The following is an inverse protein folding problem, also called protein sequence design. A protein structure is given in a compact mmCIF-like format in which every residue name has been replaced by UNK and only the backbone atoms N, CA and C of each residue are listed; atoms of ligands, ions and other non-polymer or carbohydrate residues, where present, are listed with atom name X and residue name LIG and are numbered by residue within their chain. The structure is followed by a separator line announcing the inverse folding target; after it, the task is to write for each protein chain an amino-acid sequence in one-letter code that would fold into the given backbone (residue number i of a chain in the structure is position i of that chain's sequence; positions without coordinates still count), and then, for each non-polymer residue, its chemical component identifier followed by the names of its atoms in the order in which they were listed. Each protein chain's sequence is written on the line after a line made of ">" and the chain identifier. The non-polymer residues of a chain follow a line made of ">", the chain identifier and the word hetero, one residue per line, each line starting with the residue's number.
data_IF_094783537258
#
_entry.id   IF_094783537258
#
_cell.length_a   1.000
_cell.length_b   1.000
_cell.length_c   1.000
_cell.angle_alpha   90.00
_cell.angle_beta   90.00
_cell.angle_gamma   90.00
#
_symmetry.space_group_name_H-M   'P 1'
#
loop_
_entity.id
_entity.type
_entity.pdbx_description
1 polymer ?
#
# COMPACT_ATOMS: atom_id res chain seq x y z
N UNK A 1 38.09 10.26 -7.14
CA UNK A 1 36.92 9.37 -7.59
C UNK A 1 36.30 8.56 -7.17
N UNK A 2 36.77 7.88 -5.66
CA UNK A 2 35.77 7.12 -4.93
C UNK A 2 34.99 7.86 -4.06
N UNK A 3 34.93 9.38 -3.93
CA UNK A 3 34.20 9.98 -2.94
C UNK A 3 33.20 10.02 -3.84
N UNK A 4 33.05 10.01 -5.32
CA UNK A 4 31.64 10.71 -5.77
C UNK A 4 31.00 9.01 -6.01
N UNK A 5 31.38 8.16 -6.31
CA UNK A 5 31.13 7.09 -6.64
C UNK A 5 29.71 5.86 -5.39
N UNK A 6 30.85 6.61 -4.03
CA UNK A 6 30.22 6.80 -3.00
C UNK A 6 28.57 6.89 -2.75
N UNK A 7 29.00 8.48 -2.87
CA UNK A 7 27.92 9.42 -3.21
C UNK A 7 26.27 8.65 -3.84
N UNK A 8 26.90 8.96 -5.09
CA UNK A 8 26.39 7.63 -6.75
C UNK A 8 24.92 6.54 -5.88
N UNK A 9 25.90 5.74 -5.36
CA UNK A 9 25.37 4.45 -4.72
C UNK A 9 24.94 4.18 -3.61
N UNK A 10 24.70 5.37 -2.42
CA UNK A 10 24.15 6.04 -1.31
C UNK A 10 22.30 6.30 -1.66
N UNK A 11 22.30 7.27 -3.13
CA UNK A 11 20.99 7.44 -3.48
C UNK A 11 20.58 6.07 -4.11
N UNK A 12 21.38 5.19 -5.05
CA UNK A 12 20.62 3.82 -5.56
C UNK A 12 20.29 3.18 -4.85
N UNK A 13 20.85 3.14 -3.14
CA UNK A 13 20.56 2.42 -2.15
C UNK A 13 18.93 2.67 -1.55
N UNK A 14 19.18 4.61 -1.39
CA UNK A 14 17.91 5.05 -0.59
C UNK A 14 16.50 4.99 -1.92
N UNK A 15 16.47 4.97 -3.04
CA UNK A 15 15.77 4.42 -4.17
C UNK A 15 15.48 3.27 -4.01
N UNK A 16 16.33 1.78 -3.95
CA UNK A 16 15.89 1.45 -4.15
C UNK A 16 14.89 0.84 -2.79
N UNK A 17 15.25 1.09 -1.74
CA UNK A 17 14.39 0.64 -0.36
C UNK A 17 12.94 1.31 -0.17
N UNK A 18 12.76 2.32 -0.87
CA UNK A 18 11.49 3.23 -1.14
C UNK A 18 10.69 2.14 -2.04
N UNK A 19 11.53 1.59 -3.27
CA UNK A 19 10.89 0.98 -4.23
C UNK A 19 9.86 -0.35 -3.95
N UNK A 20 11.05 -0.63 -2.23
CA UNK A 20 10.55 -2.15 -1.62
C UNK A 20 9.31 -2.01 -0.36
N UNK A 21 9.03 -0.72 -0.12
CA UNK A 21 8.04 -0.69 1.28
C UNK A 21 6.77 -0.30 0.29
N UNK A 22 6.23 -1.85 -1.09
CA UNK A 22 5.02 -1.71 -0.20
C UNK A 22 3.85 -1.74 0.94
N UNK A 23 3.17 -0.90 0.62
CA UNK A 23 2.54 -1.25 1.92
C UNK A 23 1.80 -2.69 2.41
N UNK A 24 1.66 -2.67 3.83
CA UNK A 24 0.82 -4.00 3.70
C UNK A 24 -0.50 -3.44 3.89
N UNK A 25 -1.32 -4.23 3.19
CA UNK A 25 -3.04 -4.39 3.33
C UNK A 25 -3.32 -4.77 5.06
N UNK A 26 -3.28 -3.44 5.61
CA UNK A 26 -3.57 -3.06 7.03
C UNK A 26 -5.38 -3.05 7.26
N UNK A 27 -5.50 -4.97 7.36
CA UNK A 27 -6.88 -5.03 7.73
C UNK A 27 -7.20 -4.79 9.09
N UNK A 28 -7.57 -3.79 9.86
CA UNK A 28 -8.27 -3.86 11.21
C UNK A 28 -8.94 -5.10 11.59
N UNK A 29 -8.59 -6.50 12.49
CA UNK A 29 -9.34 -7.57 12.97
C UNK A 29 -9.61 -7.48 14.08
N UNK A 30 -9.44 -6.19 15.03
CA UNK A 30 -10.51 -5.88 16.20
C UNK A 30 -11.95 -6.09 16.21
N UNK A 31 -12.47 -6.72 15.80
CA UNK A 31 -14.02 -7.12 16.56
C UNK A 31 -14.15 -7.08 17.74
N UNK A 32 -14.59 -5.76 18.46
CA UNK A 32 -15.11 -6.02 19.74
C UNK A 32 -16.57 -5.17 20.25
N UNK A 33 -17.18 -5.80 21.11
CA UNK A 33 -18.38 -4.62 21.50
C UNK A 33 -18.80 -5.39 22.62
N UNK A 34 -19.12 -4.20 23.55
CA UNK A 34 -19.06 -3.94 25.21
C UNK A 34 -20.48 -4.78 25.48
N UNK A 35 -21.32 -4.93 24.62
CA UNK A 35 -22.77 -5.63 25.44
C UNK A 35 -23.79 -4.83 26.39
N UNK A 36 -23.16 -3.97 27.01
CA UNK A 36 -23.74 -3.44 28.20
C UNK A 36 -25.01 -2.64 27.91
N UNK A 37 -25.83 -3.71 28.77
CA UNK A 37 -26.92 -2.90 28.56
C UNK A 37 -27.89 -3.90 27.47
N UNK A 38 -27.57 -4.56 26.33
CA UNK A 38 -28.24 -5.27 25.12
C UNK A 38 -28.84 -6.22 25.27
N UNK A 39 -30.20 -5.65 24.82
CA UNK A 39 -30.84 -7.37 24.95
C UNK A 39 -31.00 -8.07 23.58
N UNK A 40 -30.49 -7.49 22.46
CA UNK A 40 -29.97 -8.34 21.09
C UNK A 40 -28.91 -7.43 20.30
N UNK A 41 -28.35 -6.97 21.21
CA UNK A 41 -26.89 -6.20 20.10
C UNK A 41 -25.93 -6.81 20.39
N UNK A 42 -24.59 -6.71 19.08
CA UNK A 42 -23.43 -7.30 19.64
C UNK A 42 -23.11 -8.52 18.26
N UNK A 43 -24.20 -7.96 16.98
CA UNK A 43 -23.91 -8.83 16.02
C UNK A 43 -22.88 -8.11 15.42
N UNK A 44 -21.58 -8.85 15.09
CA UNK A 44 -20.78 -8.25 14.12
C UNK A 44 -20.46 -9.57 13.20
N UNK A 45 -20.65 -9.22 12.19
CA UNK A 45 -20.05 -9.61 10.62
C UNK A 45 -18.72 -9.85 10.07
N UNK A 46 -17.90 -10.80 10.21
CA UNK A 46 -16.49 -10.81 9.75
C UNK A 46 -16.62 -11.44 8.85
N UNK A 47 -16.19 -11.03 7.38
CA UNK A 47 -16.26 -11.47 5.95
C UNK A 47 -14.85 -10.88 5.21
N UNK A 48 -14.34 -12.10 4.83
CA UNK A 48 -12.94 -12.08 4.38
C UNK A 48 -13.27 -11.20 2.30
N UNK A 49 -13.14 -9.84 2.54
CA UNK A 49 -13.79 -9.26 1.43
C UNK A 49 -12.50 -8.91 0.38
N UNK A 50 -12.24 -9.80 -1.06
CA UNK A 50 -11.30 -9.90 -1.81
C UNK A 50 -11.92 -8.43 -2.50
N UNK A 51 -11.18 -6.87 -2.47
CA UNK A 51 -11.78 -6.15 -3.09
C UNK A 51 -10.45 -5.71 -4.23
N UNK A 52 -10.91 -5.72 -5.68
CA UNK A 52 -9.15 -5.78 -6.63
C UNK A 52 -8.91 -4.18 -6.82
N UNK A 53 -8.01 -3.53 -5.96
CA UNK A 53 -7.56 -2.36 -5.93
C UNK A 53 -6.03 -1.71 -6.55
N UNK A 54 -6.72 -1.50 -8.43
CA UNK A 54 -5.62 -1.43 -8.80
C UNK A 54 -4.89 0.24 -8.89
N UNK A 55 -3.92 0.59 -8.23
CA UNK A 55 -2.94 2.02 -8.04
C UNK A 55 -1.98 1.90 -8.47
N UNK A 56 -2.10 2.56 -9.62
CA UNK A 56 -1.17 2.95 -10.86
C UNK A 56 -0.83 3.94 -11.30
N UNK A 57 -0.09 4.95 -11.83
CA UNK A 57 0.38 5.76 -12.37
C UNK A 57 0.77 7.07 -10.67
N UNK A 58 1.56 6.68 -10.01
CA UNK A 58 2.29 7.42 -9.48
C UNK A 58 3.48 7.07 -9.89
N UNK A 59 4.31 8.63 -9.91
CA UNK A 59 5.11 9.01 -10.17
C UNK A 59 5.86 10.12 -8.82
N UNK A 60 7.15 10.03 -8.32
CA UNK A 60 7.50 11.21 -7.06
C UNK A 60 9.13 11.48 -8.13
N UNK A 61 9.05 13.09 -8.29
CA UNK A 61 10.25 13.84 -8.70
C UNK A 61 10.69 14.33 -7.80
N UNK A 62 11.80 13.97 -7.34
CA UNK A 62 12.91 15.02 -6.04
C UNK A 62 13.50 16.06 -6.63
N UNK A 63 14.32 15.86 -7.35
CA UNK A 63 15.66 16.63 -8.25
C UNK A 63 15.73 16.88 -9.83
N UNK A 64 14.18 15.83 -10.47
CA UNK A 64 13.86 15.59 -12.09
C UNK A 64 12.65 15.23 -12.19
N UNK A 65 12.86 15.72 -13.85
CA UNK A 65 11.23 14.96 -14.03
C UNK A 65 11.05 14.03 -13.96
N UNK A 66 9.68 13.67 -13.12
CA UNK A 66 8.72 12.27 -12.62
C UNK A 66 7.65 12.17 -13.88
N UNK A 67 7.22 11.24 -15.21
CA UNK A 67 6.16 10.87 -15.81
C UNK A 67 5.99 9.45 -15.35
N UNK A 68 4.49 9.04 -15.09
CA UNK A 68 3.41 7.96 -14.93
C UNK A 68 2.82 7.65 -16.16
N UNK A 69 2.41 6.49 -16.00
CA UNK A 69 1.46 5.86 -17.22
C UNK A 69 0.96 4.85 -17.10
N UNK A 70 -0.24 4.85 -17.51
CA UNK A 70 -1.30 3.20 -17.36
C UNK A 70 -1.73 3.15 -18.71
N UNK A 71 -1.72 1.75 -18.50
CA UNK A 71 -2.88 1.42 -19.96
C UNK A 71 -2.97 -0.81 -19.26
N UNK A 72 -4.07 -0.99 -19.40
CA UNK A 72 -4.60 -2.23 -18.63
C UNK A 72 -4.15 -2.40 -17.38
N UNK A 73 -5.38 -1.40 -16.71
CA UNK A 73 -5.51 -1.41 -15.03
C UNK A 73 -6.48 -2.12 -14.59
N UNK A 74 -6.54 -3.24 -14.93
CA UNK A 74 -7.58 -4.62 -14.62
C UNK A 74 -7.92 -5.35 -13.75
N UNK A 75 -7.86 -4.15 -12.43
CA UNK A 75 -8.24 -4.68 -11.24
C UNK A 75 -9.59 -5.63 -10.81
N UNK A 76 -9.31 -6.88 -10.57
CA UNK A 76 -10.72 -7.82 -11.13
C UNK A 76 -10.38 -8.47 -10.04
N UNK A 77 -12.15 -8.96 -9.08
CA UNK A 77 -12.06 -10.11 -8.49
C UNK A 77 -13.04 -10.74 -9.57
N UNK A 78 -12.69 -12.40 -9.31
CA UNK A 78 -13.03 -13.19 -9.72
C UNK A 78 -14.06 -14.13 -8.97
N UNK A 79 -15.15 -14.22 -8.59
CA UNK A 79 -15.80 -15.47 -7.26
C UNK A 79 -15.53 -16.21 -8.03
#
# INVERSE_FOLDING_TARGET
>A
MLKKALAASAITAAAASVLFTGAPAMADDNISTSGNGSILGGNQLVADLNVPINVCGNAIGILGVAGASCTGSDAKVFE
#
